data_IF_006551640822
#
_entry.id   IF_006551640822
#
_cell.length_a   1.000
_cell.length_b   1.000
_cell.length_c   1.000
_cell.angle_alpha   90.00
_cell.angle_beta   90.00
_cell.angle_gamma   90.00
#
_symmetry.space_group_name_H-M   'P 1'
#
loop_
_entity.id
_entity.type
_entity.pdbx_description
1 polymer ?
#
# COMPACT_ATOMS: atom_id res chain seq x y z
N UNK A 1 -22.75 -6.83 3.01
CA UNK A 1 -22.05 -6.77 3.62
C UNK A 1 -20.47 -6.32 3.56
N UNK A 2 -21.01 -4.65 3.18
CA UNK A 2 -19.45 -4.54 2.78
C UNK A 2 -18.40 -4.25 3.82
N UNK A 3 -17.68 -5.40 4.58
CA UNK A 3 -16.78 -4.86 5.17
C UNK A 3 -15.07 -4.91 4.35
N UNK A 4 -14.86 -4.21 4.48
CA UNK A 4 -13.65 -3.76 3.71
C UNK A 4 -13.31 -2.31 2.59
N UNK A 5 -11.98 -2.09 2.70
CA UNK A 5 -11.86 -0.83 1.99
C UNK A 5 -12.30 -0.92 0.24
N UNK A 6 -13.47 0.05 -0.17
CA UNK A 6 -13.84 -0.38 -1.36
C UNK A 6 -12.71 -0.26 -2.82
N UNK A 7 -12.00 0.07 -2.47
CA UNK A 7 -11.03 0.84 -3.38
C UNK A 7 -10.21 -0.04 -3.91
N UNK A 8 -10.43 0.25 -5.56
CA UNK A 8 -9.18 -1.00 -6.85
C UNK A 8 -8.12 0.10 -7.62
N UNK A 9 -7.39 -0.54 -7.24
CA UNK A 9 -6.54 -0.15 -8.27
C UNK A 9 -7.21 -0.26 -10.07
N UNK A 10 -6.41 1.16 -10.93
CA UNK A 10 -7.40 1.11 -11.95
C UNK A 10 -5.88 0.61 -13.30
N UNK A 11 -6.64 0.18 -14.12
CA UNK A 11 -5.51 -0.39 -15.04
C UNK A 11 -5.72 -1.95 -15.26
N UNK A 12 -6.59 -2.40 -14.42
CA UNK A 12 -7.29 -3.70 -14.56
C UNK A 12 -5.84 -4.69 -14.97
N UNK A 13 -6.10 -5.83 -15.39
CA UNK A 13 -4.92 -7.17 -15.33
C UNK A 13 -3.69 -6.48 -16.23
N UNK A 14 -3.67 -5.32 -17.85
CA UNK A 14 -2.56 -5.07 -18.10
C UNK A 14 -1.66 -4.18 -16.70
N UNK A 15 -1.77 -3.31 -15.98
CA UNK A 15 -1.51 -2.92 -14.97
C UNK A 15 -1.05 -3.67 -13.99
N UNK A 16 -1.77 -4.80 -13.51
CA UNK A 16 -1.61 -5.44 -12.76
C UNK A 16 -0.48 -6.62 -13.19
N UNK A 17 -0.16 -7.22 -14.81
CA UNK A 17 0.44 -8.08 -14.76
C UNK A 17 2.20 -7.38 -15.10
N UNK A 18 1.63 -5.90 -15.39
CA UNK A 18 3.12 -5.56 -16.00
C UNK A 18 3.98 -5.06 -14.66
N UNK A 19 3.25 -4.88 -13.40
CA UNK A 19 3.68 -4.37 -12.63
C UNK A 19 4.30 -5.60 -11.45
N UNK A 20 5.85 -5.64 -11.13
CA UNK A 20 6.53 -6.52 -10.18
C UNK A 20 5.95 -6.38 -9.09
N UNK A 21 5.90 -5.31 -8.74
CA UNK A 21 5.56 -4.81 -7.28
C UNK A 21 4.35 -4.11 -6.58
N UNK A 22 3.82 -4.69 -6.21
CA UNK A 22 2.66 -3.76 -6.00
C UNK A 22 2.04 -3.45 -4.17
N UNK A 23 2.17 -1.73 -4.17
CA UNK A 23 1.86 -1.80 -2.57
C UNK A 23 0.89 -0.98 -2.62
N UNK A 24 0.12 -1.27 -1.71
CA UNK A 24 -1.90 -0.49 -1.15
C UNK A 24 -1.13 0.22 -0.32
N UNK A 25 -1.46 1.79 0.20
CA UNK A 25 -1.11 3.07 0.71
C UNK A 25 -2.21 3.05 1.34
N UNK A 26 -2.36 3.10 2.86
CA UNK A 26 -3.74 3.64 3.57
C UNK A 26 -3.08 4.38 4.73
N UNK A 27 -4.23 5.37 5.50
CA UNK A 27 -3.99 6.38 6.48
C UNK A 27 -4.02 5.59 7.50
N UNK A 28 -3.40 5.71 8.55
CA UNK A 28 -3.47 5.93 9.89
C UNK A 28 -4.18 6.59 10.79
N UNK A 29 -3.74 6.50 12.52
CA UNK A 29 -3.75 7.57 13.28
C UNK A 29 -2.87 8.40 13.35
N UNK A 30 -2.35 9.74 13.45
CA UNK A 30 -1.25 10.46 13.80
C UNK A 30 -0.68 10.90 12.80
N UNK A 31 -0.97 11.13 11.45
CA UNK A 31 -0.13 11.18 10.52
C UNK A 31 0.29 9.74 10.19
N UNK A 32 0.09 8.68 10.69
CA UNK A 32 0.93 7.84 10.13
C UNK A 32 0.04 7.27 8.74
N UNK A 33 0.78 6.39 7.96
CA UNK A 33 0.65 5.60 7.16
C UNK A 33 0.87 4.20 7.22
N UNK A 34 -0.14 3.36 6.80
CA UNK A 34 1.07 1.89 6.11
C UNK A 34 0.98 1.58 4.92
N UNK A 35 2.11 1.27 4.01
CA UNK A 35 2.38 0.57 3.27
C UNK A 35 2.13 -0.60 3.18
N UNK A 36 0.99 -1.25 2.14
CA UNK A 36 0.97 -2.64 2.56
C UNK A 36 1.13 -3.35 1.04
N UNK A 37 2.30 -4.45 1.02
CA UNK A 37 2.65 -5.13 -0.03
C UNK A 37 1.74 -6.38 -0.55
N UNK A 38 0.79 -6.12 -1.67
CA UNK A 38 -0.45 -6.79 -2.07
C UNK A 38 0.12 -7.60 -3.19
N UNK A 39 1.27 -7.44 -3.95
CA UNK A 39 1.93 -8.37 -4.64
C UNK A 39 3.49 -8.47 -4.94
N UNK A 40 3.95 -9.38 -5.35
CA UNK A 40 5.61 -9.88 -5.17
C UNK A 40 6.19 -10.62 -5.97
N UNK A 41 6.88 -11.29 -6.41
CA UNK A 41 7.33 -12.27 -7.03
C UNK A 41 8.08 -13.25 -5.79
N UNK A 42 8.75 -12.44 -4.77
CA UNK A 42 9.20 -13.22 -3.94
C UNK A 42 9.34 -12.80 -2.79
N UNK A 43 8.63 -12.17 -2.10
CA UNK A 43 8.05 -11.54 -0.76
C UNK A 43 7.14 -12.16 -0.58
N UNK A 44 6.40 -12.31 1.01
CA UNK A 44 5.30 -12.13 1.64
C UNK A 44 4.73 -11.44 2.11
N UNK A 45 3.23 -11.46 1.68
CA UNK A 45 2.59 -10.02 1.84
C UNK A 45 2.98 -9.71 3.66
N UNK A 46 3.02 -8.30 3.44
CA UNK A 46 3.58 -7.63 4.82
C UNK A 46 3.06 -6.32 4.66
N UNK A 47 3.28 -5.30 6.02
CA UNK A 47 3.11 -4.47 5.89
C UNK A 47 4.28 -3.08 7.18
N UNK A 48 4.27 -2.29 6.49
CA UNK A 48 5.42 -1.20 6.97
C UNK A 48 4.52 0.02 7.28
N UNK A 49 4.47 1.06 8.50
CA UNK A 49 4.47 2.26 8.80
C UNK A 49 5.42 2.92 8.57
N UNK A 50 4.54 4.17 8.20
CA UNK A 50 5.68 5.12 7.93
C UNK A 50 4.86 6.59 8.42
N UNK A 51 5.69 7.24 8.90
CA UNK A 51 5.46 8.87 8.51
C UNK A 51 5.57 9.91 7.75
N UNK A 52 4.37 10.64 7.69
CA UNK A 52 4.49 11.85 6.25
C UNK A 52 5.07 12.98 6.95
N UNK A 53 5.87 13.55 6.87
CA UNK A 53 5.97 15.25 7.65
C UNK A 53 6.89 15.64 6.69
N UNK A 54 7.01 16.98 7.26
CA UNK A 54 7.59 18.20 6.47
C UNK A 54 8.74 17.88 5.58
N UNK A 55 9.87 17.56 6.24
CA UNK A 55 11.07 16.72 5.91
C UNK A 55 10.85 15.17 4.97
N UNK A 56 9.63 15.02 5.13
CA UNK A 56 9.91 13.82 4.06
C UNK A 56 9.41 12.42 4.68
N UNK A 57 9.82 11.02 4.38
CA UNK A 57 8.92 9.78 5.12
C UNK A 57 10.38 9.47 5.94
N UNK A 58 9.58 9.59 7.20
CA UNK A 58 10.19 8.74 8.53
C UNK A 58 9.90 7.38 8.72
N UNK A 59 10.86 6.34 9.34
CA UNK A 59 10.31 5.35 9.93
C UNK A 59 9.24 5.98 11.37
N UNK A 60 8.32 5.01 11.25
CA UNK A 60 7.07 5.41 11.95
C UNK A 60 7.25 4.42 13.44
#
# INVERSE_FOLDING_TARGET
VLFGDPTRPIGGNIVGHTATFRIYLRKSKGGKRIARLVDSPNLPEGEAAFAVEMGGLKEA
#
